data_IF_329415243975
#
_entry.id   IF_329415243975
#
_cell.length_a   1.000
_cell.length_b   1.000
_cell.length_c   1.000
_cell.angle_alpha   90.00
_cell.angle_beta   90.00
_cell.angle_gamma   90.00
#
_symmetry.space_group_name_H-M   'P 1'
#
loop_
_entity.id
_entity.type
_entity.pdbx_description
1 polymer ?
#
# COMPACT_ATOMS: atom_id res chain seq x y z
N UNK A 1 -14.70 -5.62 -11.43
CA UNK A 1 -14.06 -4.57 -11.36
C UNK A 1 -14.01 -4.50 -9.93
N UNK A 2 -12.66 -4.17 -9.33
CA UNK A 2 -12.72 -4.37 -7.66
C UNK A 2 -13.20 -2.88 -7.14
N UNK A 3 -14.41 -2.65 -6.93
CA UNK A 3 -14.98 -1.57 -5.80
C UNK A 3 -14.32 -1.48 -4.61
N UNK A 4 -13.56 -0.32 -4.24
CA UNK A 4 -13.29 -0.11 -2.74
C UNK A 4 -14.22 1.53 -2.81
N UNK A 5 -14.82 2.03 -1.57
CA UNK A 5 -15.70 2.86 -0.55
C UNK A 5 -14.99 4.02 -0.14
N UNK A 6 -13.90 4.60 -1.22
CA UNK A 6 -13.25 5.88 -1.35
C UNK A 6 -14.34 6.99 -0.78
N UNK A 7 -15.25 7.05 -1.39
CA UNK A 7 -16.08 7.99 -1.20
C UNK A 7 -16.59 8.24 0.20
N UNK A 8 -17.11 7.35 0.79
CA UNK A 8 -16.85 7.48 1.95
C UNK A 8 -16.22 8.33 2.85
N UNK A 9 -14.49 7.59 2.82
CA UNK A 9 -13.36 8.83 3.22
C UNK A 9 -13.45 10.13 2.49
N UNK A 10 -14.38 10.55 1.71
CA UNK A 10 -13.57 11.66 1.04
C UNK A 10 -15.06 12.68 1.51
N UNK A 11 -16.12 11.71 1.78
CA UNK A 11 -17.38 12.22 1.84
C UNK A 11 -17.57 13.19 3.33
N UNK A 12 -16.87 12.05 4.07
CA UNK A 12 -16.65 12.27 5.94
C UNK A 12 -15.11 12.84 6.31
N UNK A 13 -14.50 13.71 4.77
CA UNK A 13 -13.08 14.45 5.01
C UNK A 13 -12.13 13.71 5.40
N UNK A 14 -11.88 12.80 5.76
CA UNK A 14 -10.95 11.73 6.37
C UNK A 14 -9.88 11.82 5.41
N UNK A 15 -8.45 11.94 6.25
CA UNK A 15 -7.26 12.35 5.35
C UNK A 15 -6.76 10.67 5.36
N UNK A 16 -6.56 10.29 4.30
CA UNK A 16 -5.98 8.91 3.63
C UNK A 16 -4.23 9.21 3.33
N UNK A 17 -4.46 10.30 2.43
CA UNK A 17 -3.07 10.80 2.04
C UNK A 17 -2.24 12.04 2.50
N UNK A 18 -0.93 11.84 2.18
CA UNK A 18 -0.43 12.82 2.61
C UNK A 18 1.37 12.89 2.14
N UNK A 19 1.58 13.25 0.73
CA UNK A 19 2.85 13.92 0.24
C UNK A 19 3.83 14.08 1.65
N UNK A 20 4.99 13.78 1.45
CA UNK A 20 6.30 13.92 2.74
C UNK A 20 6.38 15.89 2.86
N UNK A 21 6.53 15.78 3.99
CA UNK A 21 6.40 17.45 4.70
C UNK A 21 7.71 18.18 4.79
N UNK A 22 8.95 17.27 5.27
CA UNK A 22 10.17 17.46 5.57
C UNK A 22 11.48 17.27 4.39
N UNK A 23 10.49 16.32 3.46
CA UNK A 23 12.11 15.12 3.08
C UNK A 23 11.72 15.92 1.34
N UNK A 24 12.71 16.05 0.81
CA UNK A 24 13.11 17.02 -0.65
C UNK A 24 13.20 16.48 -1.51
N UNK A 25 12.67 16.06 -2.68
CA UNK A 25 12.94 14.87 -3.72
C UNK A 25 14.08 15.51 -4.31
N UNK A 26 14.92 14.65 -5.01
CA UNK A 26 16.24 14.60 -5.55
C UNK A 26 16.29 15.06 -7.01
N UNK A 27 15.01 14.45 -7.34
CA UNK A 27 14.09 15.14 -9.21
C UNK A 27 13.04 15.07 -9.03
N UNK A 28 12.83 16.12 -9.60
CA UNK A 28 11.12 16.48 -10.21
C UNK A 28 10.94 16.52 -11.24
N UNK A 29 9.75 15.35 -11.93
CA UNK A 29 9.18 14.88 -12.97
C UNK A 29 7.64 15.51 -13.29
N UNK A 30 7.10 15.48 -14.42
CA UNK A 30 5.90 16.40 -14.80
C UNK A 30 5.00 14.69 -14.49
N UNK A 31 5.33 13.91 -14.18
CA UNK A 31 4.95 12.53 -13.78
C UNK A 31 4.63 12.11 -12.05
N UNK A 32 6.00 13.20 -11.50
CA UNK A 32 6.33 12.52 -10.13
C UNK A 32 7.57 13.25 -9.68
N UNK A 33 7.83 12.69 -8.37
CA UNK A 33 9.50 13.04 -7.81
C UNK A 33 9.82 11.33 -7.60
N UNK A 34 11.05 11.74 -7.59
CA UNK A 34 11.92 10.71 -7.05
C UNK A 34 13.15 11.06 -5.83
N UNK A 35 13.19 10.07 -4.96
CA UNK A 35 13.75 10.24 -3.54
C UNK A 35 14.86 9.39 -3.86
N UNK A 36 16.25 9.08 -3.99
CA UNK A 36 17.30 8.17 -4.23
C UNK A 36 17.78 7.28 -2.94
N UNK A 37 18.30 8.09 -2.00
CA UNK A 37 17.81 7.85 -0.91
C UNK A 37 15.93 7.62 -0.08
N UNK A 38 15.19 7.55 -0.64
CA UNK A 38 13.86 7.26 0.01
C UNK A 38 13.65 8.11 0.75
N UNK A 39 12.02 8.03 0.89
CA UNK A 39 11.56 9.23 2.29
C UNK A 39 10.31 8.03 2.94
N UNK A 40 10.19 7.99 4.17
CA UNK A 40 9.30 7.47 4.52
C UNK A 40 8.02 8.34 5.27
N UNK A 41 8.13 9.80 5.06
CA UNK A 41 6.90 10.34 5.17
C UNK A 41 5.74 10.52 4.06
N UNK A 42 5.89 9.76 3.06
CA UNK A 42 4.68 9.45 2.06
C UNK A 42 3.55 8.47 2.76
N UNK A 43 2.65 8.61 3.17
CA UNK A 43 1.42 7.84 3.59
C UNK A 43 0.69 8.53 2.06
N UNK A 44 0.25 6.92 1.73
CA UNK A 44 -0.73 6.81 0.30
C UNK A 44 -1.59 5.66 0.24
N UNK A 45 -2.75 6.04 1.17
CA UNK A 45 -3.47 4.89 1.25
C UNK A 45 -4.39 4.73 0.58
N UNK A 46 -4.51 3.19 0.04
CA UNK A 46 -5.47 2.95 -1.03
C UNK A 46 -5.56 3.10 -2.59
N UNK A 47 -3.94 3.42 -3.09
CA UNK A 47 -3.50 4.19 -3.71
C UNK A 47 -3.90 2.69 -5.61
N UNK A 48 -3.30 1.46 -4.62
CA UNK A 48 -3.38 0.84 -5.81
C UNK A 48 -4.87 -0.50 -5.08
N UNK A 49 -4.94 -1.16 -6.36
CA UNK A 49 -6.44 -2.44 -6.28
C UNK A 49 -6.48 -3.29 -5.19
N UNK A 50 -5.20 -3.26 -4.85
CA UNK A 50 -4.89 -4.61 -3.79
C UNK A 50 -5.69 -4.14 -2.48
N UNK A 51 -6.58 -5.27 -2.05
CA UNK A 51 -7.12 -4.95 -1.21
C UNK A 51 -6.22 -5.38 0.51
N UNK A 52 -6.33 -5.36 1.73
CA UNK A 52 -5.89 -5.36 2.78
C UNK A 52 -6.15 -7.13 2.84
N UNK A 53 -4.98 -7.83 3.33
CA UNK A 53 -4.77 -9.04 3.32
C UNK A 53 -4.39 -9.56 4.73
N UNK A 54 -3.76 -9.07 5.92
CA UNK A 54 -3.71 -9.53 6.81
C UNK A 54 -4.19 -8.25 8.08
N UNK A 55 -4.57 -8.72 9.63
CA UNK A 55 -4.62 -7.68 10.59
C UNK A 55 -3.27 -6.89 10.42
N UNK A 56 -2.42 -7.14 10.49
CA UNK A 56 -1.02 -6.53 10.17
C UNK A 56 -1.37 -5.18 9.97
N UNK A 57 -1.60 -5.40 8.55
CA UNK A 57 -1.60 -4.32 7.73
C UNK A 57 -2.77 -3.70 7.57
N UNK A 58 -3.90 -4.34 8.48
CA UNK A 58 -5.18 -2.96 9.19
C UNK A 58 -4.77 -2.63 9.69
N UNK A 59 -3.91 -2.78 10.98
CA UNK A 59 -3.79 -2.25 11.89
C UNK A 59 -3.11 -1.05 11.66
N UNK A 60 -2.08 -0.88 10.80
CA UNK A 60 -1.23 -0.36 10.08
C UNK A 60 -2.14 0.89 9.26
N UNK A 61 -3.15 0.55 8.80
CA UNK A 61 -3.68 1.40 7.80
C UNK A 61 -4.58 2.13 8.75
N UNK A 62 -5.25 1.94 9.57
CA UNK A 62 -5.89 2.31 10.97
C UNK A 62 -5.04 3.17 11.82
N UNK A 63 -3.92 3.28 12.03
CA UNK A 63 -2.60 3.83 12.67
C UNK A 63 -2.76 5.19 11.65
N UNK A 64 -2.31 4.67 10.66
CA UNK A 64 -1.92 6.03 9.69
C UNK A 64 -3.20 7.00 9.26
N UNK A 65 -4.26 6.81 9.27
CA UNK A 65 -5.80 7.39 9.69
C UNK A 65 -5.91 8.22 10.90
N UNK A 66 -5.82 7.43 11.66
CA UNK A 66 -5.70 8.21 13.02
C UNK A 66 -4.40 9.25 13.06
N UNK A 67 -2.84 8.97 12.67
CA UNK A 67 -2.36 10.09 12.91
C UNK A 67 -2.63 11.19 11.54
N UNK A 68 -2.92 10.65 10.78
CA UNK A 68 -3.34 11.94 9.88
C UNK A 68 -4.47 13.13 10.16
N UNK A 69 -4.95 12.30 10.80
CA UNK A 69 -6.43 13.32 11.78
C UNK A 69 -6.77 13.36 12.76
N UNK A 70 -5.29 14.27 13.31
CA UNK A 70 -5.23 14.70 14.63
C UNK A 70 -6.65 15.10 15.27
N UNK A 71 -7.91 15.92 14.35
CA UNK A 71 -9.05 16.41 14.94
C UNK A 71 -9.85 15.29 15.13
N UNK A 72 -9.67 14.06 14.84
CA UNK A 72 -10.69 12.82 14.66
C UNK A 72 -11.00 12.72 16.59
N UNK A 73 -12.09 12.29 16.59
CA UNK A 73 -12.33 11.54 17.81
C UNK A 73 -12.45 9.90 18.01
N UNK A 74 -12.66 9.81 19.17
CA UNK A 74 -12.40 8.14 19.20
C UNK A 74 -13.68 7.76 18.56
N UNK A 75 -15.28 8.14 18.72
CA UNK A 75 -16.10 7.45 18.02
C UNK A 75 -16.27 7.57 16.68
N UNK A 76 -15.93 8.98 16.03
CA UNK A 76 -15.39 9.15 14.74
C UNK A 76 -14.22 8.05 14.27
N UNK A 77 -13.56 7.28 14.36
CA UNK A 77 -12.19 6.48 14.54
C UNK A 77 -12.78 5.44 14.52
N UNK A 78 -13.85 5.01 15.63
CA UNK A 78 -14.49 3.87 15.63
C UNK A 78 -15.24 3.92 14.24
N UNK A 79 -16.61 4.40 13.91
CA UNK A 79 -16.91 4.81 12.60
C UNK A 79 -16.30 4.49 11.41
N UNK A 80 -15.25 5.23 11.20
CA UNK A 80 -14.10 5.05 9.87
C UNK A 80 -13.34 3.42 10.11
N UNK A 81 -13.31 2.94 11.11
CA UNK A 81 -12.91 1.35 11.07
C UNK A 81 -13.79 0.07 10.70
N UNK A 82 -15.07 1.01 11.13
CA UNK A 82 -16.05 -0.53 10.86
C UNK A 82 -16.15 -0.20 9.27
N UNK A 83 -16.29 0.61 8.76
CA UNK A 83 -16.33 1.41 7.36
C UNK A 83 -15.23 0.39 6.38
N UNK A 84 -14.25 0.84 7.31
CA UNK A 84 -12.86 -0.46 6.35
C UNK A 84 -13.19 -1.86 6.71
N UNK A 85 -13.40 -2.08 7.73
CA UNK A 85 -13.77 -3.42 8.50
C UNK A 85 -14.61 -4.00 7.06
N UNK A 86 -15.71 -3.69 7.41
CA UNK A 86 -16.61 -3.90 6.28
C UNK A 86 -15.96 -4.54 5.21
N UNK A 87 -16.00 -5.64 4.75
CA UNK A 87 -15.86 -6.57 3.81
C UNK A 87 -16.63 -6.18 2.40
N UNK A 88 -17.43 -5.66 2.58
CA UNK A 88 -18.47 -5.13 1.53
C UNK A 88 -18.55 -3.43 0.73
N UNK A 89 -17.30 -2.90 1.51
CA UNK A 89 -17.32 -1.92 1.27
C UNK A 89 -15.26 -1.90 0.54
N UNK A 90 -14.95 -3.35 0.28
CA UNK A 90 -14.03 -3.47 -1.01
C UNK A 90 -12.27 -2.96 -0.13
N UNK A 91 -12.49 -2.55 0.66
CA UNK A 91 -10.72 -2.43 1.41
C UNK A 91 -9.98 -3.56 2.09
N UNK A 92 -11.09 -4.63 2.47
CA UNK A 92 -10.40 -6.04 3.49
C UNK A 92 -10.52 -7.42 2.34
N UNK A 93 -10.02 -8.13 2.59
CA UNK A 93 -10.36 -9.54 1.59
C UNK A 93 -10.50 -10.82 3.13
N UNK A 94 -10.67 -10.29 4.33
CA UNK A 94 -11.11 -11.17 5.27
C UNK A 94 -12.41 -10.34 5.67
N UNK A 95 -13.24 -11.29 6.70
CA UNK A 95 -14.00 -10.79 7.53
C UNK A 95 -13.24 -10.98 8.86
N UNK A 96 -13.77 -9.31 9.63
CA UNK A 96 -13.09 -8.86 10.85
C UNK A 96 -14.46 -9.19 11.96
N UNK A 97 -14.15 -9.97 12.97
CA UNK A 97 -14.67 -10.26 14.30
C UNK A 97 -15.26 -8.68 14.90
N UNK A 98 -16.16 -8.41 15.57
CA UNK A 98 -16.24 -7.38 16.20
C UNK A 98 -15.13 -7.13 17.67
N UNK A 99 -14.99 -8.24 18.28
CA UNK A 99 -14.02 -8.48 19.73
C UNK A 99 -12.66 -7.96 18.71
N UNK A 100 -12.78 -8.54 17.39
CA UNK A 100 -10.92 -8.33 16.90
C UNK A 100 -10.97 -6.83 16.96
N UNK A 101 -12.29 -6.30 16.28
CA UNK A 101 -12.06 -4.85 15.61
C UNK A 101 -11.97 -3.87 17.18
N UNK A 102 -12.97 -4.10 17.62
CA UNK A 102 -12.66 -2.74 18.97
C UNK A 102 -11.23 -3.31 20.03
N UNK A 103 -10.64 -4.56 19.52
CA UNK A 103 -8.81 -4.67 19.76
C UNK A 103 -8.13 -3.94 19.16
N UNK A 104 -8.17 -3.62 17.99
CA UNK A 104 -7.07 -3.23 17.16
C UNK A 104 -7.49 -1.77 17.41
N UNK A 105 -8.91 -1.13 17.40
CA UNK A 105 -9.05 0.27 17.64
C UNK A 105 -8.35 0.20 19.23
N UNK A 106 -9.04 -0.13 20.18
CA UNK A 106 -7.92 0.50 21.55
C UNK A 106 -6.63 0.16 20.97
N UNK A 107 -6.00 -0.66 20.51
CA UNK A 107 -4.48 -0.81 20.49
C UNK A 107 -4.22 0.37 19.60
N UNK A 108 -4.98 1.04 18.43
CA UNK A 108 -4.36 1.98 17.78
C UNK A 108 -4.77 3.32 18.45
N UNK A 109 -5.40 3.63 19.29
CA UNK A 109 -5.83 4.72 20.14
C UNK A 109 -4.95 5.20 21.15
N UNK A 110 -4.22 3.63 22.01
CA UNK A 110 -2.88 4.29 22.66
C UNK A 110 -1.52 4.65 22.06
N UNK A 111 -1.27 4.74 20.76
CA UNK A 111 -0.31 4.76 20.08
C UNK A 111 -0.43 6.59 20.61
N UNK A 112 1.11 6.45 20.63
CA UNK A 112 1.56 8.12 20.90
C UNK A 112 1.69 8.75 19.07
N UNK A 113 1.34 9.86 18.77
CA UNK A 113 0.85 9.82 18.01
C UNK A 113 2.45 11.15 17.43
N UNK A 114 3.03 11.59 18.82
CA UNK A 114 4.20 12.72 18.30
C UNK A 114 5.24 12.05 17.20
N UNK A 115 5.70 10.21 17.51
CA UNK A 115 5.98 9.58 16.78
C UNK A 115 4.98 9.45 15.48
N UNK A 116 5.59 9.88 14.15
CA UNK A 116 5.05 9.24 12.62
C UNK A 116 5.07 7.85 12.40
N UNK A 117 3.66 7.03 12.31
CA UNK A 117 3.61 5.67 11.84
C UNK A 117 4.53 5.43 11.03
N UNK A 118 5.53 4.13 11.53
CA UNK A 118 6.31 3.81 10.20
C UNK A 118 6.04 2.87 9.02
N UNK A 119 6.61 3.55 8.14
CA UNK A 119 5.91 3.21 6.41
C UNK A 119 7.19 2.86 6.22
N UNK A 120 7.12 2.18 4.90
CA UNK A 120 8.21 1.65 4.21
C UNK A 120 8.51 2.64 3.44
N UNK A 121 9.67 2.70 2.86
CA UNK A 121 10.66 3.78 2.26
C UNK A 121 9.79 3.74 0.99
N UNK A 122 9.82 4.58 0.26
CA UNK A 122 9.00 5.21 -0.95
C UNK A 122 10.34 6.23 -1.70
N UNK A 123 11.12 5.55 -3.12
CA UNK A 123 11.68 6.56 -4.03
C UNK A 123 11.12 7.07 -5.20
N UNK A 124 9.74 6.56 -5.31
CA UNK A 124 9.15 7.04 -6.46
C UNK A 124 7.73 7.59 -5.63
N UNK A 125 7.14 8.96 -5.82
CA UNK A 125 6.11 9.34 -5.72
C UNK A 125 5.58 9.94 -7.39
N UNK A 126 3.91 9.21 -7.76
CA UNK A 126 3.28 9.79 -8.60
C UNK A 126 2.76 10.55 -8.40
N UNK A 127 2.36 11.66 -9.25
CA UNK A 127 0.97 13.15 -9.00
C UNK A 127 -0.32 11.97 -8.97
N UNK A 128 -0.98 12.20 -8.29
CA UNK A 128 -2.72 11.77 -9.01
C UNK A 128 -2.63 12.22 -10.09
N UNK A 129 -2.62 13.25 -10.63
CA UNK A 129 -2.79 13.88 -12.09
C UNK A 129 -1.69 13.70 -13.22
N UNK A 130 -0.77 12.30 -12.77
CA UNK A 130 0.05 11.60 -13.59
C UNK A 130 -0.94 10.75 -14.80
N UNK A 131 -1.05 10.71 -16.36
CA UNK A 131 -1.79 10.17 -17.14
C UNK A 131 -0.93 9.04 -17.79
N UNK A 132 -0.16 8.72 -16.59
CA UNK A 132 0.67 7.25 -16.78
C UNK A 132 -0.06 5.71 -16.74
N UNK A 133 -0.33 5.19 -17.69
CA UNK A 133 -0.87 3.70 -17.15
C UNK A 133 -0.01 2.79 -16.55
N UNK A 134 -0.90 2.18 -15.64
CA UNK A 134 0.39 1.48 -14.60
C UNK A 134 1.17 0.99 -15.30
N UNK A 135 1.41 0.03 -16.56
CA UNK A 135 2.08 -0.32 -17.27
C UNK A 135 3.63 0.64 -17.50
N UNK A 136 3.53 1.73 -17.39
CA UNK A 136 4.11 3.12 -17.93
C UNK A 136 4.56 3.78 -16.20
N UNK A 137 3.99 3.20 -15.07
CA UNK A 137 4.45 3.74 -13.95
C UNK A 137 5.60 2.23 -13.50
N UNK A 138 5.09 1.26 -14.07
CA UNK A 138 5.82 0.01 -13.79
C UNK A 138 7.69 0.30 -14.59
N UNK A 139 7.34 0.53 -15.60
CA UNK A 139 8.46 1.04 -16.55
C UNK A 139 9.41 1.74 -15.97
N UNK A 140 8.83 3.30 -15.48
CA UNK A 140 9.92 3.68 -14.64
C UNK A 140 10.51 3.33 -13.73
N UNK A 141 9.76 2.71 -12.21
CA UNK A 141 9.76 1.75 -11.83
C UNK A 141 11.13 0.98 -11.61
N UNK A 142 11.61 0.25 -12.90
CA UNK A 142 12.11 -0.38 -12.90
C UNK A 142 13.47 0.08 -13.48
N UNK A 143 13.15 0.98 -13.97
CA UNK A 143 14.19 2.08 -14.74
C UNK A 143 15.23 3.02 -13.65
N UNK A 144 14.37 2.99 -12.55
CA UNK A 144 15.26 3.91 -11.14
C UNK A 144 15.51 3.04 -10.52
N UNK A 145 14.46 2.27 -10.23
CA UNK A 145 15.02 1.33 -8.96
C UNK A 145 16.39 0.06 -9.66
N UNK A 146 16.63 -0.60 -11.17
CA UNK A 146 17.35 -1.10 -11.77
C UNK A 146 18.76 -0.49 -11.67
N UNK A 147 18.62 0.75 -10.76
CA UNK A 147 20.14 1.35 -10.82
C UNK A 147 20.68 1.26 -9.59
N UNK A 148 20.02 0.60 -8.60
CA UNK A 148 20.17 0.14 -7.41
C UNK A 148 20.55 -1.24 -7.12
N UNK A 149 21.86 -1.93 -6.37
CA UNK A 149 22.60 -2.86 -6.50
C UNK A 149 22.22 -4.13 -6.40
N UNK A 150 20.66 -3.94 -5.21
CA UNK A 150 20.22 -4.69 -4.73
C UNK A 150 18.85 -4.73 -4.58
N UNK A 151 18.09 -5.96 -4.93
CA UNK A 151 16.49 -5.86 -4.73
C UNK A 151 15.91 -6.08 -3.21
N UNK A 152 15.71 -5.67 -2.69
CA UNK A 152 15.22 -5.57 -1.21
C UNK A 152 13.64 -6.13 -1.01
N UNK A 153 13.12 -6.66 0.25
CA UNK A 153 12.05 -6.88 0.34
C UNK A 153 10.65 -6.49 0.24
N UNK A 154 10.80 -5.19 0.55
CA UNK A 154 9.95 -3.92 0.05
C UNK A 154 9.88 -3.71 -1.76
N UNK A 155 10.98 -4.04 -2.07
CA UNK A 155 11.25 -3.57 -3.79
C UNK A 155 10.42 -4.51 -4.30
N UNK A 156 10.27 -5.68 -3.82
CA UNK A 156 9.81 -7.02 -4.58
C UNK A 156 8.02 -6.63 -4.21
N UNK A 157 7.41 -6.33 -3.01
CA UNK A 157 6.47 -6.43 -2.60
C UNK A 157 5.99 -4.69 -3.40
N UNK A 158 6.37 -3.69 -3.85
CA UNK A 158 6.22 -2.91 -4.62
C UNK A 158 5.64 -3.22 -5.67
N UNK A 159 6.83 -4.29 -6.40
CA UNK A 159 6.41 -4.94 -7.86
C UNK A 159 5.25 -6.19 -7.75
N UNK A 160 4.55 -6.29 -6.70
CA UNK A 160 3.58 -7.58 -6.65
C UNK A 160 2.71 -6.68 -6.81
N UNK A 161 2.13 -5.54 -5.94
CA UNK A 161 1.58 -4.12 -6.08
C UNK A 161 0.78 -3.70 -7.49
N UNK A 162 2.24 -3.40 -8.09
CA UNK A 162 1.93 -3.11 -9.37
C UNK A 162 1.38 -3.97 -10.26
N UNK A 163 2.03 -5.78 -10.54
CA UNK A 163 1.25 -6.21 -10.97
C UNK A 163 0.00 -6.54 -10.73
N UNK A 164 -0.74 -6.48 -9.77
CA UNK A 164 -2.08 -6.28 -9.19
C UNK A 164 -3.04 -5.91 -9.73
N UNK A 165 -2.08 -4.80 -9.79
CA UNK A 165 -2.36 -2.87 -10.00
C UNK A 165 -3.10 -3.24 -11.54
N UNK A 166 -2.40 -4.17 -12.33
CA UNK A 166 -2.96 -4.12 -14.05
C UNK A 166 -3.49 -5.50 -14.23
N UNK A 167 -3.66 -6.34 -12.99
CA UNK A 167 -4.26 -7.35 -12.77
C UNK A 167 -3.85 -8.62 -13.81
N UNK A 168 -2.88 -8.58 -12.95
CA UNK A 168 -1.75 -9.46 -13.99
C UNK A 168 -1.58 -10.69 -13.23
N UNK A 169 -1.23 -11.90 -13.44
CA UNK A 169 -1.14 -13.02 -12.11
C UNK A 169 0.30 -12.62 -11.97
N UNK A 170 0.89 -12.51 -10.24
CA UNK A 170 2.28 -12.54 -10.01
C UNK A 170 2.86 -14.07 -9.50
N UNK A 171 3.96 -13.65 -10.85
CA UNK A 171 4.80 -14.85 -11.01
C UNK A 171 6.27 -14.48 -10.72
N UNK A 172 6.91 -15.26 -9.94
CA UNK A 172 8.37 -15.07 -9.63
C UNK A 172 9.04 -14.47 -11.14
N UNK A 173 8.66 -15.41 -12.14
CA UNK A 173 9.00 -14.88 -13.30
C UNK A 173 9.51 -13.87 -13.93
N UNK A 174 7.97 -12.86 -13.75
CA UNK A 174 7.81 -11.88 -14.17
C UNK A 174 8.29 -10.69 -13.07
N UNK A 175 8.72 -11.06 -11.80
CA UNK A 175 9.28 -10.28 -10.84
C UNK A 175 10.28 -10.36 -11.38
N UNK A 176 11.63 -11.27 -11.70
CA UNK A 176 12.68 -11.66 -11.98
C UNK A 176 13.34 -10.67 -12.94
N UNK A 177 12.27 -10.61 -14.27
CA UNK A 177 12.42 -9.87 -15.53
C UNK A 177 12.04 -8.44 -15.32
N UNK A 178 11.14 -7.77 -14.08
CA UNK A 178 11.15 -6.34 -13.95
C UNK A 178 12.13 -6.15 -13.14
N UNK A 179 12.88 -6.93 -12.48
CA UNK A 179 14.37 -6.21 -11.70
C UNK A 179 15.40 -6.89 -12.55
N UNK A 180 15.23 -6.88 -13.75
CA UNK A 180 16.22 -7.62 -14.70
C UNK A 180 17.46 -8.44 -14.11
N UNK A 181 16.87 -9.80 -13.09
CA UNK A 181 17.65 -10.57 -11.90
C UNK A 181 17.31 -12.06 -12.44
N UNK A 182 18.02 -12.81 -11.69
CA UNK A 182 17.78 -14.53 -11.89
C UNK A 182 15.94 -14.40 -10.45
N UNK A 183 15.58 -15.11 -11.16
CA UNK A 183 14.57 -15.84 -10.14
C UNK A 183 15.14 -16.24 -8.83
N UNK A 184 16.02 -16.85 -8.82
CA UNK A 184 17.09 -17.15 -7.35
C UNK A 184 17.47 -16.02 -6.26
N UNK A 185 17.41 -14.67 -7.55
CA UNK A 185 17.71 -13.65 -6.53
C UNK A 185 16.37 -13.21 -5.68
N UNK A 186 15.29 -12.88 -6.73
CA UNK A 186 13.64 -13.29 -5.94
C UNK A 186 13.50 -14.18 -5.18
N UNK A 187 13.85 -15.73 -5.32
CA UNK A 187 13.55 -16.32 -3.94
C UNK A 187 14.21 -15.79 -2.48
N UNK A 188 15.41 -15.80 -3.07
CA UNK A 188 16.54 -15.31 -1.55
C UNK A 188 15.98 -13.98 -0.87
N UNK A 189 15.67 -12.78 -1.48
CA UNK A 189 15.06 -11.88 -0.75
C UNK A 189 12.94 -12.00 -0.61
N UNK A 190 12.69 -12.76 -0.97
CA UNK A 190 11.41 -13.22 -0.66
C UNK A 190 11.13 -14.39 0.45
N UNK A 191 11.20 -13.73 1.27
CA UNK A 191 10.78 -14.21 3.01
C UNK A 191 9.27 -15.03 2.72
N UNK A 192 8.67 -15.83 3.85
CA UNK A 192 7.86 -16.62 3.81
C UNK A 192 6.40 -15.70 3.75
N UNK A 193 6.88 -14.56 4.73
CA UNK A 193 5.27 -13.67 4.84
C UNK A 193 5.48 -12.66 3.44
N UNK A 194 6.35 -12.69 2.21
CA UNK A 194 6.30 -11.96 1.07
C UNK A 194 5.88 -13.48 0.06
N UNK A 195 5.91 -14.81 0.12
CA UNK A 195 5.54 -15.38 -0.73
C UNK A 195 3.67 -15.66 -0.26
N UNK A 196 3.69 -15.68 1.47
CA UNK A 196 2.04 -15.50 1.64
C UNK A 196 1.39 -14.27 0.73
N UNK A 197 2.34 -13.35 0.80
CA UNK A 197 1.30 -12.21 0.11
C UNK A 197 1.04 -12.23 -1.58
N UNK A 198 2.19 -12.62 -1.52
CA UNK A 198 1.90 -13.31 -3.44
C UNK A 198 0.60 -13.99 -3.81
N UNK A 199 0.69 -15.43 -2.68
CA UNK A 199 -0.38 -16.30 -2.72
C UNK A 199 -1.83 -15.58 -2.85
N UNK A 200 -2.17 -14.95 -1.30
CA UNK A 200 -3.51 -13.62 -1.14
C UNK A 200 -3.44 -13.03 -2.31
N UNK A 201 -2.56 -11.79 -3.01
CA UNK A 201 -2.84 -11.10 -4.46
C UNK A 201 -3.21 -12.19 -5.01
N UNK A 202 -2.42 -13.06 -5.49
CA UNK A 202 -3.15 -13.85 -6.74
C UNK A 202 -4.48 -14.24 -6.68
N UNK A 203 -4.56 -14.82 -5.08
CA UNK A 203 -6.52 -15.25 -4.72
C UNK A 203 -6.76 -13.99 -5.15
N UNK A 204 -6.75 -13.00 -4.47
CA UNK A 204 -7.53 -11.56 -4.88
C UNK A 204 -8.13 -11.28 -6.38
N UNK A 205 -7.05 -11.18 -7.10
CA UNK A 205 -7.29 -11.67 -8.79
C UNK A 205 -8.25 -12.42 -8.69
N UNK A 206 -8.20 -13.56 -8.34
CA UNK A 206 -9.49 -14.70 -8.97
C UNK A 206 -10.79 -14.53 -8.26
N UNK A 207 -10.41 -13.64 -7.09
CA UNK A 207 -12.18 -13.41 -6.70
C UNK A 207 -12.73 -12.09 -7.40
N UNK A 208 -11.62 -11.09 -7.41
CA UNK A 208 -11.96 -9.83 -8.36
C UNK A 208 -12.74 -10.16 -9.95
N UNK A 209 -11.90 -11.23 -10.53
CA UNK A 209 -12.66 -11.30 -11.93
C UNK A 209 -13.89 -12.53 -12.11
N UNK A 210 -14.24 -12.64 -10.86
CA UNK A 210 -15.58 -13.62 -11.06
C UNK A 210 -16.60 -12.30 -10.70
N UNK A 211 -16.54 -10.95 -10.69
CA UNK A 211 -17.37 -10.34 -10.53
C UNK A 211 -17.37 -9.27 -11.31
#
# INVERSE_FOLDING_TARGET
>A
MSYRNTKFLDSNRIIYRRDPISDHPDEVHDWGTVYYNGTHQCYDLFRTKAKITTYRSLKWHLLVIWYLNPAMDQDEFEYVARNICNKKNGFVTFTVSEQLLKNIIYDVSMYDLEEPPRNKMRKIIFKDTCQLKPSEKLHIVGSIMGRTKTVTQDDIYDAMLALNEIQDVITVDKLAKYFNCSARTIYRNMGNELKKEKELLNQQLKEDEKV
#
